data_IF_777941423961
#
_entry.id   IF_777941423961
#
_cell.length_a   1.000
_cell.length_b   1.000
_cell.length_c   1.000
_cell.angle_alpha   90.00
_cell.angle_beta   90.00
_cell.angle_gamma   90.00
#
_symmetry.space_group_name_H-M   'P 1'
#
loop_
_entity.id
_entity.type
_entity.pdbx_description
1 polymer ?
#
# COMPACT_ATOMS: atom_id res chain seq x y z
N UNK A 1 45.73 29.84 49.71
CA UNK A 1 46.64 29.44 48.55
C UNK A 1 46.08 27.93 48.27
N UNK A 2 45.47 28.15 47.43
CA UNK A 2 45.30 28.07 45.49
C UNK A 2 44.09 28.12 45.35
N UNK A 3 43.24 28.95 44.52
CA UNK A 3 42.67 28.86 43.47
C UNK A 3 42.89 28.02 42.24
N UNK A 4 41.51 27.04 41.82
CA UNK A 4 41.32 26.28 40.62
C UNK A 4 40.09 26.75 39.86
N UNK A 5 40.08 27.52 39.27
CA UNK A 5 39.43 26.87 37.87
C UNK A 5 37.92 26.57 37.52
N UNK A 6 37.25 27.47 37.36
CA UNK A 6 36.07 27.66 36.53
C UNK A 6 36.01 26.64 35.24
N UNK A 7 35.36 25.60 35.22
CA UNK A 7 34.93 25.34 33.51
C UNK A 7 33.55 25.39 32.93
N UNK A 8 33.55 26.14 32.56
CA UNK A 8 32.08 26.41 31.72
C UNK A 8 32.20 25.27 30.55
N UNK A 9 31.07 24.54 30.67
CA UNK A 9 31.24 23.64 29.07
C UNK A 9 29.66 24.09 28.36
N UNK A 10 29.98 24.66 27.30
CA UNK A 10 28.85 25.20 26.41
C UNK A 10 28.61 23.82 25.50
N UNK A 11 27.51 23.34 26.03
CA UNK A 11 27.06 21.93 24.92
C UNK A 11 26.31 22.78 23.97
N UNK A 12 26.84 22.67 22.52
CA UNK A 12 25.46 23.58 21.66
C UNK A 12 24.86 22.43 20.91
N UNK A 13 23.45 22.75 21.14
CA UNK A 13 22.68 21.96 20.84
C UNK A 13 22.10 22.11 19.48
N UNK A 14 22.30 21.43 18.32
CA UNK A 14 22.24 22.03 16.71
C UNK A 14 20.53 21.05 16.57
N UNK A 15 19.59 21.62 16.78
CA UNK A 15 18.14 21.60 16.40
C UNK A 15 18.29 21.11 14.87
N UNK A 16 18.43 19.97 14.27
CA UNK A 16 18.20 20.02 12.76
C UNK A 16 16.31 20.16 12.77
N UNK A 17 15.56 21.37 11.77
CA UNK A 17 14.37 21.12 11.61
C UNK A 17 14.19 20.36 10.57
N UNK A 18 13.61 19.81 10.52
CA UNK A 18 13.02 18.83 9.86
C UNK A 18 12.16 19.05 9.45
N UNK A 19 11.85 19.81 7.78
CA UNK A 19 10.89 20.09 7.29
C UNK A 19 9.88 19.33 7.15
N UNK A 20 8.77 18.97 7.58
CA UNK A 20 7.68 17.71 6.64
C UNK A 20 6.93 18.55 5.49
N UNK A 21 7.23 18.39 4.16
CA UNK A 21 6.73 18.11 3.25
C UNK A 21 5.60 17.89 3.39
N UNK A 22 4.49 18.24 3.33
CA UNK A 22 3.00 18.10 3.69
C UNK A 22 3.09 17.84 2.07
N UNK A 23 2.76 16.67 1.48
CA UNK A 23 2.24 16.32 0.33
C UNK A 23 0.69 16.95 0.09
N UNK A 24 0.53 17.86 -0.62
CA UNK A 24 -1.11 18.41 -0.89
C UNK A 24 -1.39 17.20 -1.95
N UNK A 25 -2.43 16.24 -1.20
CA UNK A 25 -3.69 15.23 -2.10
C UNK A 25 -3.89 16.31 -2.74
N UNK A 26 -3.96 15.71 -4.28
CA UNK A 26 -4.58 16.49 -5.23
C UNK A 26 -5.55 15.24 -5.83
N UNK A 27 -7.09 16.15 -5.55
CA UNK A 27 -8.16 14.88 -5.47
C UNK A 27 -7.82 14.68 -6.99
N UNK A 28 -8.35 13.62 -7.65
CA UNK A 28 -8.69 12.50 -8.42
C UNK A 28 -7.74 12.42 -9.20
N UNK A 29 -6.03 12.83 -8.56
CA UNK A 29 -4.97 11.83 -9.23
C UNK A 29 -4.71 10.70 -8.35
N UNK A 30 -3.64 9.97 -9.22
CA UNK A 30 -3.15 9.01 -8.67
C UNK A 30 -1.74 9.53 -8.15
N UNK A 31 -1.42 9.70 -6.72
CA UNK A 31 0.09 10.05 -5.78
C UNK A 31 0.38 8.65 -5.43
N UNK A 32 1.55 8.49 -5.47
CA UNK A 32 2.94 7.53 -5.23
C UNK A 32 2.44 7.42 -3.55
N UNK A 33 2.07 6.36 -2.68
CA UNK A 33 1.94 6.31 -1.43
C UNK A 33 3.21 4.82 -1.11
N UNK A 34 3.18 4.72 0.01
CA UNK A 34 4.53 4.03 0.65
C UNK A 34 3.70 2.82 1.07
N UNK A 35 4.09 1.63 0.80
CA UNK A 35 3.58 0.80 0.95
C UNK A 35 3.71 0.25 2.67
N UNK A 36 2.89 -0.12 3.48
CA UNK A 36 3.05 -0.10 4.60
C UNK A 36 2.04 -1.64 4.86
N UNK A 37 2.46 -2.27 6.45
CA UNK A 37 1.32 -3.47 6.98
C UNK A 37 0.02 -3.18 6.56
N UNK A 38 -0.26 -2.28 6.71
CA UNK A 38 -1.76 -1.29 6.38
C UNK A 38 -1.90 -1.78 5.17
N UNK A 39 -1.49 -1.20 4.45
CA UNK A 39 -2.01 -1.39 2.90
C UNK A 39 -1.67 -2.50 2.33
N UNK A 40 -0.43 -3.54 2.86
CA UNK A 40 -0.74 -4.83 2.65
C UNK A 40 -1.85 -5.43 3.15
N UNK A 41 -2.27 -5.72 4.44
CA UNK A 41 -3.66 -6.21 4.81
C UNK A 41 -4.37 -5.84 4.12
N UNK A 42 -4.77 -4.34 3.61
CA UNK A 42 -6.25 -4.02 3.14
C UNK A 42 -6.40 -4.60 1.90
N UNK A 43 -5.31 -4.85 0.95
CA UNK A 43 -5.03 -5.50 -0.40
C UNK A 43 -5.08 -7.32 -0.35
N UNK A 44 -4.69 -7.53 0.85
CA UNK A 44 -5.01 -9.08 1.44
C UNK A 44 -5.91 -9.55 1.59
N UNK A 45 -7.27 -8.67 2.69
CA UNK A 45 -8.05 -8.60 2.59
C UNK A 45 -9.33 -8.45 1.33
N UNK A 46 -8.95 -7.60 0.59
CA UNK A 46 -9.66 -7.44 0.06
C UNK A 46 -9.86 -8.53 -1.55
N UNK A 47 -8.36 -9.24 -1.92
CA UNK A 47 -8.01 -10.00 -2.55
C UNK A 47 -8.38 -11.25 -2.33
N UNK A 48 -8.09 -11.55 -1.15
CA UNK A 48 -8.56 -13.20 -0.79
C UNK A 48 -9.60 -13.57 -0.21
N UNK A 49 -10.72 -12.41 -0.57
CA UNK A 49 -12.42 -13.02 -0.68
C UNK A 49 -12.65 -12.47 -1.95
N UNK A 50 -13.50 -13.46 -2.50
CA UNK A 50 -14.22 -13.11 -3.89
C UNK A 50 -15.27 -12.56 -3.80
N UNK A 51 -16.09 -12.71 -2.53
CA UNK A 51 -17.33 -11.88 -2.59
C UNK A 51 -17.05 -9.80 -2.43
N UNK A 52 -15.52 -9.57 -2.26
CA UNK A 52 -15.11 -8.52 -2.63
C UNK A 52 -14.85 -7.60 -3.65
N UNK A 53 -14.80 -8.85 -4.99
CA UNK A 53 -14.63 -8.42 -6.27
C UNK A 53 -16.11 -7.89 -7.00
N UNK A 54 -15.93 -6.76 -7.40
CA UNK A 54 -16.49 -6.39 -8.17
C UNK A 54 -17.52 -7.56 -9.54
N UNK A 55 -18.56 -7.39 -10.07
CA UNK A 55 -19.06 -8.26 -10.78
C UNK A 55 -18.63 -8.32 -12.22
N UNK A 56 -18.12 -7.47 -12.55
CA UNK A 56 -17.26 -7.00 -13.81
C UNK A 56 -15.81 -7.70 -13.45
N UNK A 57 -15.32 -7.55 -12.69
CA UNK A 57 -13.89 -8.24 -12.53
C UNK A 57 -13.75 -9.96 -12.28
N UNK A 58 -13.71 -10.44 -13.40
CA UNK A 58 -13.35 -11.70 -14.21
C UNK A 58 -11.80 -12.10 -13.76
N UNK A 59 -10.61 -11.43 -13.62
CA UNK A 59 -9.49 -11.55 -13.32
C UNK A 59 -9.38 -12.08 -11.70
N UNK A 60 -8.68 -13.35 -11.50
CA UNK A 60 -8.61 -14.02 -10.33
C UNK A 60 -6.84 -14.09 -10.07
N UNK A 61 -6.23 -13.53 -9.09
CA UNK A 61 -4.85 -13.62 -8.98
C UNK A 61 -4.55 -14.07 -7.35
N UNK A 62 -3.75 -14.68 -7.22
CA UNK A 62 -2.75 -14.96 -6.20
C UNK A 62 -1.35 -13.55 -6.03
N UNK A 63 -1.17 -13.65 -4.60
CA UNK A 63 -0.40 -12.54 -3.96
C UNK A 63 0.88 -12.75 -4.00
N UNK A 64 2.06 -12.44 -4.42
CA UNK A 64 3.43 -12.98 -4.04
C UNK A 64 4.44 -11.42 -3.35
N UNK A 65 4.03 -10.26 -4.11
CA UNK A 65 4.98 -9.06 -3.24
C UNK A 65 3.83 -8.28 -3.73
N UNK A 66 4.19 -6.86 -3.14
CA UNK A 66 3.73 -5.95 -3.43
C UNK A 66 4.88 -4.86 -3.90
N UNK A 67 5.23 -4.37 -5.20
CA UNK A 67 6.27 -3.58 -5.42
C UNK A 67 6.22 -1.94 -5.64
N UNK A 68 4.75 -1.47 -5.54
CA UNK A 68 4.53 -0.13 -5.76
C UNK A 68 2.52 -0.13 -5.48
N UNK A 69 2.70 1.16 -5.21
CA UNK A 69 1.22 1.47 -4.46
C UNK A 69 1.18 3.19 -4.85
N UNK A 70 -0.21 3.42 -5.04
CA UNK A 70 -0.88 4.55 -5.57
C UNK A 70 -1.94 4.75 -5.20
N UNK A 71 -2.82 5.52 -4.51
CA UNK A 71 -3.64 6.38 -3.96
C UNK A 71 -4.34 7.45 -4.87
N UNK A 72 -5.68 7.35 -5.18
CA UNK A 72 -6.42 8.35 -5.65
C UNK A 72 -7.58 8.26 -4.65
N UNK A 73 -7.61 9.82 -3.50
CA UNK A 73 -9.23 10.10 -3.62
C UNK A 73 -10.65 10.23 -3.95
N UNK A 74 -11.54 9.61 -3.76
CA UNK A 74 -12.76 9.66 -4.37
C UNK A 74 -14.08 10.07 -3.25
N UNK A 75 -15.14 9.88 -3.72
CA UNK A 75 -15.91 9.08 -2.77
C UNK A 75 -15.30 8.35 -1.90
N UNK A 76 -14.25 7.94 -1.22
CA UNK A 76 -13.11 6.99 -0.57
C UNK A 76 -12.16 7.32 -1.01
N UNK A 77 -11.25 6.05 -1.15
CA UNK A 77 -10.05 5.29 -1.56
C UNK A 77 -9.99 4.55 -2.86
N UNK A 78 -9.50 4.85 -3.46
CA UNK A 78 -8.99 3.72 -4.71
C UNK A 78 -7.36 3.17 -4.37
N UNK A 79 -7.00 2.32 -4.69
CA UNK A 79 -5.62 1.74 -3.63
C UNK A 79 -4.99 1.19 -5.56
N UNK A 80 -3.93 1.47 -5.85
CA UNK A 80 -3.34 0.67 -7.14
C UNK A 80 -2.71 -0.15 -6.38
N UNK A 81 -2.30 -1.47 -6.36
CA UNK A 81 -0.98 -1.98 -6.04
C UNK A 81 -0.72 -2.71 -7.49
N UNK A 82 1.00 -2.38 -7.68
CA UNK A 82 1.37 -3.48 -8.60
C UNK A 82 1.45 -4.30 -7.40
N UNK A 83 1.72 -5.58 -8.02
CA UNK A 83 1.98 -6.89 -7.30
C UNK A 83 2.43 -7.85 -8.58
N UNK A 84 3.46 -8.19 -7.53
CA UNK A 84 4.05 -9.39 -8.45
C UNK A 84 2.94 -10.95 -7.80
N UNK A 85 2.13 -11.57 -8.86
CA UNK A 85 1.24 -12.30 -8.52
C UNK A 85 1.28 -13.51 -9.46
N UNK A 86 0.42 -14.52 -9.60
CA UNK A 86 0.10 -15.23 -10.60
C UNK A 86 -1.56 -15.45 -10.84
N UNK A 87 -1.98 -15.83 -11.95
CA UNK A 87 -3.49 -15.80 -12.64
C UNK A 87 -3.62 -17.52 -11.83
N UNK A 88 -4.87 -17.16 -11.37
CA UNK A 88 -5.69 -18.30 -10.56
C UNK A 88 -7.25 -18.76 -11.20
N UNK A 89 -7.32 -19.73 -11.12
CA UNK A 89 -8.52 -20.34 -12.32
C UNK A 89 -9.94 -20.11 -11.63
N UNK A 90 -10.15 -20.35 -9.78
CA UNK A 90 -10.99 -19.74 -9.01
C UNK A 90 -10.68 -19.15 -7.71
N UNK A 91 -11.72 -18.95 -7.09
CA UNK A 91 -11.46 -18.33 -5.54
C UNK A 91 -11.05 -18.68 -4.72
N UNK A 92 -10.81 -20.58 -4.74
CA UNK A 92 -10.04 -21.20 -4.12
C UNK A 92 -8.48 -20.83 -4.21
N UNK A 93 -8.14 -20.04 -5.40
CA UNK A 93 -6.41 -19.96 -4.97
C UNK A 93 -6.46 -17.91 -4.97
N UNK A 94 -6.95 -17.07 -4.35
CA UNK A 94 -7.43 -16.02 -3.84
C UNK A 94 -6.12 -16.21 -2.72
N UNK A 95 -5.88 -14.55 -2.68
CA UNK A 95 -4.93 -14.01 -1.43
C UNK A 95 -3.55 -14.80 -1.69
N UNK A 96 -2.71 -14.82 -0.53
CA UNK A 96 -1.07 -15.05 -1.10
C UNK A 96 -0.88 -16.42 -1.27
N UNK A 97 -0.44 -16.54 -2.08
CA UNK A 97 -0.34 -17.86 -3.26
C UNK A 97 0.77 -19.23 -2.23
N UNK A 98 0.20 -20.19 -2.36
CA UNK A 98 0.98 -21.62 -1.86
C UNK A 98 2.19 -21.25 -2.13
N UNK A 99 2.90 -21.76 -1.58
CA UNK A 99 4.43 -22.10 -2.13
C UNK A 99 5.06 -21.39 -3.02
N UNK A 100 4.62 -20.12 -3.68
CA UNK A 100 5.09 -19.37 -4.77
C UNK A 100 5.34 -19.92 -6.33
N UNK A 101 5.05 -21.45 -6.08
CA UNK A 101 5.37 -21.76 -7.10
C UNK A 101 4.14 -21.90 -8.36
N UNK A 102 4.50 -20.66 -9.03
CA UNK A 102 3.50 -20.49 -10.28
C UNK A 102 4.15 -19.42 -11.15
N UNK A 103 3.58 -19.64 -12.54
CA UNK A 103 4.17 -18.88 -13.69
C UNK A 103 3.86 -17.18 -13.31
N UNK A 104 5.07 -16.21 -12.31
CA UNK A 104 4.97 -14.76 -11.59
C UNK A 104 4.81 -14.31 -13.18
N UNK A 105 3.87 -13.18 -12.83
CA UNK A 105 3.21 -11.90 -13.99
C UNK A 105 2.94 -10.74 -12.87
N UNK A 106 3.36 -9.27 -13.40
CA UNK A 106 3.39 -8.52 -12.64
C UNK A 106 1.80 -7.62 -13.17
N UNK A 107 0.93 -7.01 -12.24
CA UNK A 107 -0.44 -6.81 -11.98
C UNK A 107 -0.80 -5.64 -11.29
N UNK A 108 -1.54 -4.75 -12.14
CA UNK A 108 -1.99 -3.61 -11.70
C UNK A 108 -3.59 -4.39 -10.77
N UNK A 109 -3.96 -4.37 -9.30
CA UNK A 109 -5.09 -4.45 -8.82
C UNK A 109 -5.67 -3.53 -8.14
N UNK A 110 -6.36 -2.51 -8.13
CA UNK A 110 -7.10 -1.94 -7.86
C UNK A 110 -8.09 -2.13 -6.00
N UNK A 111 -8.01 -2.04 -5.14
CA UNK A 111 -8.76 -2.03 -4.63
C UNK A 111 -9.83 -0.50 -4.05
N UNK A 112 -11.07 -0.20 -4.26
CA UNK A 112 -11.57 0.72 -3.34
C UNK A 112 -12.14 0.28 -1.81
N UNK A 113 -11.93 1.42 -1.08
CA UNK A 113 -12.30 1.46 0.49
C UNK A 113 -12.90 3.19 0.73
N UNK A 114 -13.84 2.80 1.72
CA UNK A 114 -15.01 3.62 2.36
C UNK A 114 -14.73 3.11 3.50
N UNK A 115 -13.83 3.63 4.58
CA UNK A 115 -14.63 3.08 5.94
C UNK A 115 -15.55 3.38 6.60
N UNK A 116 -16.27 4.21 6.30
CA UNK A 116 -17.42 5.00 6.89
C UNK A 116 -18.96 4.60 6.58
N UNK A 117 -19.06 3.34 5.19
CA UNK A 117 -19.44 2.86 4.93
C UNK A 117 -19.35 0.97 4.92
N UNK A 118 -18.20 0.73 5.65
CA UNK A 118 -17.31 -0.70 5.75
C UNK A 118 -16.82 -1.12 4.47
N UNK A 119 -16.89 -0.49 3.46
CA UNK A 119 -17.26 -1.14 1.92
C UNK A 119 -14.96 -1.31 1.59
N UNK A 120 -15.42 -2.69 1.10
CA UNK A 120 -13.55 -2.85 0.43
C UNK A 120 -14.17 -3.60 -0.63
N UNK A 121 -13.74 -3.15 -1.72
CA UNK A 121 -13.69 -3.74 -2.78
C UNK A 121 -12.81 -4.07 -3.58
N UNK A 122 -12.45 -5.29 -4.42
CA UNK A 122 -11.96 -4.76 -5.64
C UNK A 122 -12.38 -4.65 -7.08
N UNK A 123 -11.93 -3.87 -7.54
CA UNK A 123 -12.63 -3.28 -8.94
C UNK A 123 -12.01 -3.17 -10.21
N UNK A 124 -10.58 -3.81 -10.09
CA UNK A 124 -9.77 -4.27 -11.34
C UNK A 124 -8.39 -5.38 -10.90
N UNK A 125 -8.34 -5.58 -11.82
CA UNK A 125 -7.50 -6.80 -11.96
C UNK A 125 -7.07 -6.93 -13.19
N UNK A 126 -5.63 -6.16 -13.84
CA UNK A 126 -4.68 -6.24 -15.01
C UNK A 126 -3.65 -6.38 -15.16
N UNK A 127 -2.84 -7.03 -16.07
CA UNK A 127 -1.60 -6.95 -16.13
C UNK A 127 -0.79 -5.88 -16.02
N UNK A 128 -0.03 -5.67 -15.68
CA UNK A 128 0.67 -4.53 -15.51
C UNK A 128 1.76 -4.00 -16.79
N UNK A 129 1.89 -3.08 -17.31
CA UNK A 129 2.49 -2.40 -18.80
C UNK A 129 3.01 -1.78 -18.34
#
# INVERSE_FOLDING_TARGET
MTFLRTSAAVVAASAALLTAVQAQTMVGGWTEATVTDVEVNLLVQAAGDASNYAPDVTAAICLIAVEGLWTQTVAGTNYKYQVAGCAVNDASGLGPCVDRECAKSDYDVVVFSQPWTNTVQVTSVTPHS
#
